data_IF_301616340421
#
_entry.id   IF_301616340421
#
_cell.length_a   1.000
_cell.length_b   1.000
_cell.length_c   1.000
_cell.angle_alpha   90.00
_cell.angle_beta   90.00
_cell.angle_gamma   90.00
#
_symmetry.space_group_name_H-M   'P 1'
#
loop_
_entity.id
_entity.type
_entity.pdbx_description
1 polymer ?
#
# COMPACT_ATOMS: atom_id res chain seq x y z
N UNK A 1 -11.83 -11.23 -13.16
CA UNK A 1 -11.41 -11.59 -11.33
C UNK A 1 -10.15 -10.51 -10.73
N UNK A 2 -10.62 -9.94 -9.19
CA UNK A 2 -9.44 -9.50 -8.53
C UNK A 2 -8.31 -10.55 -8.06
N UNK A 3 -7.52 -10.36 -7.87
CA UNK A 3 -6.55 -11.06 -7.54
C UNK A 3 -5.64 -10.36 -7.05
N UNK A 4 -5.37 -11.00 -5.10
CA UNK A 4 -4.80 -10.62 -4.48
C UNK A 4 -3.75 -11.10 -3.77
N UNK A 5 -3.00 -11.03 -2.88
CA UNK A 5 -1.45 -11.24 -2.62
C UNK A 5 -0.31 -11.92 -3.80
N UNK A 6 -0.72 -10.41 -4.58
CA UNK A 6 0.51 -10.89 -5.79
C UNK A 6 2.06 -10.57 -4.54
N UNK A 7 2.97 -11.07 -4.92
CA UNK A 7 4.31 -11.19 -4.34
C UNK A 7 4.90 -9.46 -5.31
N UNK A 8 5.24 -8.47 -4.11
CA UNK A 8 6.24 -7.65 -4.61
C UNK A 8 7.53 -7.95 -4.91
N UNK A 9 7.89 -7.57 -5.50
CA UNK A 9 9.86 -7.32 -5.88
C UNK A 9 10.36 -7.32 -4.96
N UNK A 10 9.88 -6.44 -3.71
CA UNK A 10 10.85 -5.73 -2.40
C UNK A 10 9.74 -6.38 -1.44
N UNK A 11 10.65 -6.72 -0.47
CA UNK A 11 9.93 -7.24 0.77
C UNK A 11 10.16 -5.32 1.69
N UNK A 12 8.87 -5.08 2.15
CA UNK A 12 9.15 -3.70 3.15
C UNK A 12 9.45 -4.53 4.61
N UNK A 13 10.26 -3.72 5.39
CA UNK A 13 9.95 -4.92 7.31
C UNK A 13 8.66 -4.37 7.30
N UNK A 14 8.45 -5.31 8.19
CA UNK A 14 7.12 -5.43 9.26
C UNK A 14 6.21 -6.29 8.33
N UNK A 15 6.40 -7.13 7.21
CA UNK A 15 5.93 -8.21 6.63
C UNK A 15 5.14 -7.65 5.73
N UNK A 16 5.16 -6.58 4.96
CA UNK A 16 4.33 -6.05 4.08
C UNK A 16 5.16 -7.01 2.74
N UNK A 17 5.18 -8.04 2.08
CA UNK A 17 5.71 -8.28 0.86
C UNK A 17 4.76 -8.77 0.24
N UNK A 18 3.41 -8.54 -0.74
CA UNK A 18 2.25 -8.71 -1.30
C UNK A 18 1.80 -7.39 -2.03
N UNK A 19 1.09 -7.11 -2.92
CA UNK A 19 0.74 -5.55 -3.21
C UNK A 19 -0.27 -5.52 -2.42
N UNK A 20 -1.23 -6.46 -2.18
CA UNK A 20 -2.45 -6.01 -1.56
C UNK A 20 -2.89 -7.15 -0.46
N UNK A 21 -3.01 -6.96 1.03
CA UNK A 21 -3.36 -8.10 1.75
C UNK A 21 -4.85 -7.37 2.43
N UNK A 22 -6.11 -7.80 2.05
CA UNK A 22 -7.29 -7.78 1.84
C UNK A 22 -7.71 -7.23 3.42
N UNK A 23 -8.60 -6.75 3.97
CA UNK A 23 -8.79 -5.94 5.35
C UNK A 23 -7.66 -5.35 5.52
N UNK A 24 -6.07 -5.38 5.72
CA UNK A 24 -4.76 -5.07 6.10
C UNK A 24 -4.12 -4.30 5.77
N UNK A 25 -4.51 -2.92 5.46
CA UNK A 25 -3.90 -2.00 4.49
C UNK A 25 -1.96 -1.76 5.07
N UNK A 26 -1.89 -2.11 6.66
CA UNK A 26 -0.36 -1.93 7.20
C UNK A 26 0.10 -3.06 6.50
N UNK A 27 -0.60 -4.20 6.13
CA UNK A 27 0.57 -5.41 5.00
C UNK A 27 0.21 -5.56 4.09
N UNK A 28 -0.67 -4.54 3.54
CA UNK A 28 -0.17 -3.66 1.99
C UNK A 28 1.04 -3.21 1.43
N UNK A 29 1.45 -3.72 0.66
CA UNK A 29 3.09 -2.30 -0.11
C UNK A 29 2.05 -1.59 -0.72
N UNK A 30 1.19 -2.04 -1.53
CA UNK A 30 0.32 -0.79 -2.26
C UNK A 30 0.07 0.48 -1.39
N UNK A 31 -0.49 0.63 -0.49
CA UNK A 31 -0.81 1.35 0.65
C UNK A 31 0.24 1.79 0.99
N UNK A 32 1.06 1.08 2.11
CA UNK A 32 2.60 1.63 2.40
C UNK A 32 3.22 2.50 1.70
N UNK A 33 3.78 2.07 0.49
CA UNK A 33 4.21 3.35 -0.24
C UNK A 33 3.41 4.53 -1.10
N UNK A 34 2.61 4.68 -0.92
CA UNK A 34 1.51 5.82 -0.78
C UNK A 34 2.04 6.71 0.42
N UNK A 35 2.34 6.56 1.52
CA UNK A 35 1.92 7.25 2.99
C UNK A 35 3.38 7.53 3.51
N UNK A 36 4.49 6.50 3.20
CA UNK A 36 5.95 6.27 3.14
C UNK A 36 6.65 7.33 2.70
N UNK A 37 7.94 8.33 3.17
CA UNK A 37 8.89 8.68 3.12
C UNK A 37 9.42 8.23 2.59
N UNK A 38 10.83 8.76 1.68
CA UNK A 38 11.94 8.26 1.28
C UNK A 38 12.10 6.84 0.38
N UNK A 39 13.13 6.16 0.50
CA UNK A 39 13.35 5.23 -0.72
C UNK A 39 12.14 4.60 -0.94
N UNK A 40 11.30 4.15 0.26
CA UNK A 40 10.12 3.07 -0.37
C UNK A 40 8.40 3.89 -0.87
N UNK A 41 9.07 5.34 -0.89
CA UNK A 41 7.74 6.41 -1.71
C UNK A 41 7.45 6.16 -3.00
N UNK A 42 6.24 5.43 -3.11
CA UNK A 42 5.88 6.23 -4.81
C UNK A 42 4.64 6.75 -4.66
N UNK A 43 4.98 7.55 -5.88
CA UNK A 43 5.89 7.64 -6.79
C UNK A 43 6.73 8.17 -6.70
N UNK A 44 8.24 8.01 -7.26
CA UNK A 44 9.31 8.64 -6.86
C UNK A 44 9.56 9.81 -7.46
N UNK A 45 8.77 10.28 -7.52
CA UNK A 45 8.73 11.92 -8.02
C UNK A 45 7.26 12.65 -7.08
N UNK A 46 7.22 13.68 -7.24
CA UNK A 46 6.43 14.26 -6.44
C UNK A 46 6.26 14.16 -5.01
N UNK A 47 7.28 13.41 -4.17
CA UNK A 47 7.38 12.92 -2.97
C UNK A 47 7.23 13.77 -1.76
N UNK A 48 7.10 15.21 -2.18
CA UNK A 48 7.15 16.21 -0.81
C UNK A 48 5.95 16.15 -0.03
N UNK A 49 4.74 16.20 -0.84
CA UNK A 49 3.32 15.88 0.26
C UNK A 49 2.33 14.73 -0.20
N UNK A 50 2.39 14.09 1.03
CA UNK A 50 1.25 13.02 0.96
C UNK A 50 -0.34 13.52 0.49
N UNK A 51 -1.29 12.53 -0.40
CA UNK A 51 -2.47 13.34 -0.63
C UNK A 51 -3.24 12.46 0.58
N UNK A 52 -3.46 13.12 1.64
CA UNK A 52 -4.61 12.52 2.80
C UNK A 52 -5.82 11.95 1.82
N UNK A 53 -6.63 12.67 1.23
CA UNK A 53 -7.83 12.28 0.70
C UNK A 53 -7.64 11.06 -0.54
N UNK A 54 -6.63 10.63 -1.61
CA UNK A 54 -6.17 9.55 -1.78
C UNK A 54 -5.92 8.58 -0.93
N UNK A 55 -4.78 8.75 0.09
CA UNK A 55 -4.60 7.92 0.70
C UNK A 55 -5.54 7.25 1.70
N UNK A 56 -6.67 7.95 2.20
CA UNK A 56 -7.64 7.58 2.99
C UNK A 56 -8.37 6.85 2.30
N UNK A 57 -8.77 7.26 0.94
CA UNK A 57 -10.05 6.41 -0.22
C UNK A 57 -9.27 4.96 -0.49
N UNK A 58 -8.13 4.31 -0.60
CA UNK A 58 -7.07 3.22 -0.73
C UNK A 58 -7.26 2.35 0.53
N UNK A 59 -7.28 3.12 1.62
CA UNK A 59 -7.32 2.51 2.97
C UNK A 59 -8.43 2.28 3.07
N UNK A 60 -9.74 2.68 3.07
CA UNK A 60 -10.74 2.39 3.05
C UNK A 60 -11.28 1.24 2.25
N UNK A 61 -10.96 1.08 0.65
CA UNK A 61 -10.82 0.46 0.04
C UNK A 61 -10.24 -1.32 0.54
N UNK A 62 -8.56 -1.27 0.98
CA UNK A 62 -8.04 -2.14 1.10
C UNK A 62 -9.02 -3.13 2.23
N UNK A 63 -9.51 -2.07 3.36
CA UNK A 63 -10.41 -2.10 4.80
C UNK A 63 -11.43 -2.98 4.21
N UNK A 64 -12.39 -2.73 3.31
CA UNK A 64 -13.28 -3.43 2.77
C UNK A 64 -13.41 -4.73 2.10
N UNK A 65 -12.08 -5.10 1.99
CA UNK A 65 -12.05 -6.12 0.89
C UNK A 65 -12.64 -7.63 1.81
N UNK A 66 -13.12 -8.80 1.27
CA UNK A 66 -13.24 -10.49 1.55
C UNK A 66 -11.58 -11.07 2.23
N UNK A 67 -11.55 -11.10 3.23
CA UNK A 67 -10.28 -11.75 4.19
C UNK A 67 -9.86 -12.89 3.42
#
# INVERSE_FOLDING_TARGET
>A
TTTFGVKMFHAMEGGADVAVTPGDPDKSQLYRRMVSDGLWRMPPKGTKVIDPTGSAAVRAWILGLPR
#
